data_IF_751417701465
#
_entry.id   IF_751417701465
#
_cell.length_a   1.000
_cell.length_b   1.000
_cell.length_c   1.000
_cell.angle_alpha   90.00
_cell.angle_beta   90.00
_cell.angle_gamma   90.00
#
_symmetry.space_group_name_H-M   'P 1'
#
loop_
_entity.id
_entity.type
_entity.pdbx_description
1 polymer ?
#
# COMPACT_ATOMS: atom_id res chain seq x y z
N UNK A 1 17.96 -1.59 16.03
CA UNK A 1 17.10 -1.74 15.02
C UNK A 1 17.18 -1.59 13.60
N UNK A 2 16.93 -2.64 12.71
CA UNK A 2 17.19 -2.09 11.37
C UNK A 2 16.20 -1.38 10.85
N UNK A 3 16.38 -0.03 10.15
CA UNK A 3 15.60 0.61 9.42
C UNK A 3 14.86 0.20 8.28
N UNK A 4 15.02 -0.63 7.77
CA UNK A 4 14.16 -1.71 6.67
C UNK A 4 13.65 -2.66 7.18
N UNK A 5 13.58 -3.34 8.72
CA UNK A 5 12.44 -4.16 9.61
C UNK A 5 11.55 -2.49 10.00
N UNK A 6 11.93 -1.88 10.90
CA UNK A 6 11.06 -0.75 11.04
C UNK A 6 10.21 -0.31 9.84
N UNK A 7 10.74 0.15 8.44
CA UNK A 7 9.92 0.39 7.47
C UNK A 7 9.40 -1.05 7.03
N UNK A 8 9.28 -2.34 6.77
CA UNK A 8 8.39 -3.24 6.75
C UNK A 8 7.41 -3.69 7.65
N UNK A 9 7.64 -3.31 8.94
CA UNK A 9 6.45 -3.29 9.98
C UNK A 9 5.45 -2.02 10.08
N UNK A 10 6.02 -0.62 9.53
CA UNK A 10 5.24 -0.03 9.31
C UNK A 10 4.42 0.21 8.40
N UNK A 11 4.82 -0.29 6.92
CA UNK A 11 4.29 -0.70 5.83
C UNK A 11 3.23 -1.73 6.04
N UNK A 12 3.42 -2.91 6.85
CA UNK A 12 2.39 -4.03 6.81
C UNK A 12 1.25 -3.37 7.89
N UNK A 13 1.26 -2.79 8.82
CA UNK A 13 0.57 -2.08 9.59
C UNK A 13 -0.75 -1.44 8.82
N UNK A 14 0.31 -0.11 7.95
CA UNK A 14 -0.69 0.84 7.18
C UNK A 14 -1.05 0.12 6.30
N UNK A 15 -0.83 -0.78 5.57
CA UNK A 15 -1.60 -1.40 4.12
C UNK A 15 -2.27 -2.90 4.72
N UNK A 16 -1.98 -3.32 5.64
CA UNK A 16 -3.07 -4.79 6.12
C UNK A 16 -3.97 -4.70 5.77
N UNK A 17 -5.18 -3.89 6.00
CA UNK A 17 -6.81 -3.57 5.22
C UNK A 17 -6.51 -3.92 3.84
N UNK A 18 -5.27 -3.84 2.92
CA UNK A 18 -5.11 -3.73 1.62
C UNK A 18 -4.68 -5.00 0.80
N UNK A 19 -4.20 -5.21 1.53
CA UNK A 19 -2.90 -6.87 1.43
C UNK A 19 -3.88 -7.80 0.61
N UNK A 20 -3.30 -7.92 -0.06
CA UNK A 20 -4.36 -9.53 -0.93
C UNK A 20 -5.78 -9.12 -1.59
N UNK A 21 -5.80 -7.90 -1.60
CA UNK A 21 -7.05 -7.89 -2.18
C UNK A 21 -6.73 -6.42 -3.07
N UNK A 22 -5.46 -5.80 -3.48
CA UNK A 22 -5.01 -5.10 -4.74
C UNK A 22 -3.96 -3.99 -4.38
N UNK A 23 -2.93 -4.37 -2.94
CA UNK A 23 -1.92 -3.97 -2.81
C UNK A 23 -1.07 -4.93 -2.56
N UNK A 24 0.34 -5.23 -3.26
CA UNK A 24 1.18 -5.84 -2.86
C UNK A 24 2.81 -4.93 -2.55
N UNK A 25 3.14 -4.73 -0.86
CA UNK A 25 4.08 -3.70 -0.58
C UNK A 25 5.68 -4.94 -0.75
N UNK A 26 6.79 -4.32 -1.53
CA UNK A 26 8.06 -5.06 -1.73
C UNK A 26 9.22 -4.12 -1.48
N UNK A 27 10.03 -4.43 -0.15
CA UNK A 27 11.02 -3.67 0.25
C UNK A 27 10.36 -1.95 0.01
N UNK A 28 10.73 -1.23 -0.85
CA UNK A 28 10.77 0.19 -0.76
C UNK A 28 9.19 0.26 -2.32
N UNK A 29 9.26 -0.28 -2.59
CA UNK A 29 8.02 0.12 -3.27
C UNK A 29 6.43 -0.59 -2.90
N UNK A 30 5.20 0.14 -3.18
CA UNK A 30 3.92 -0.56 -3.23
C UNK A 30 3.53 -0.50 -4.60
N UNK A 31 3.24 -1.87 -4.98
CA UNK A 31 2.43 -2.40 -6.08
C UNK A 31 0.73 -2.45 -6.11
N UNK A 32 -0.18 -1.85 -6.62
CA UNK A 32 -1.70 -1.61 -6.80
C UNK A 32 -2.15 -2.24 -8.05
N UNK A 33 -2.90 -3.34 -8.12
CA UNK A 33 -3.32 -4.11 -8.95
C UNK A 33 -4.94 -3.74 -9.00
N UNK A 34 -5.00 -3.66 -10.73
CA UNK A 34 -6.54 -3.23 -10.73
C UNK A 34 -7.06 -4.03 -12.12
N UNK A 35 -8.36 -4.15 -12.01
CA UNK A 35 -9.05 -4.78 -13.29
C UNK A 35 -9.31 -4.14 -14.78
N UNK A 36 -9.57 -2.97 -13.95
CA UNK A 36 -10.08 -1.80 -15.16
C UNK A 36 -9.18 -0.28 -14.40
N UNK A 37 -8.61 0.61 -15.99
CA UNK A 37 -8.36 2.19 -15.17
C UNK A 37 -9.57 2.73 -14.14
N UNK A 38 -10.77 2.66 -14.09
CA UNK A 38 -11.43 3.33 -13.24
C UNK A 38 -11.72 2.37 -11.79
N UNK A 39 -10.86 1.49 -11.63
CA UNK A 39 -10.85 0.59 -10.34
C UNK A 39 -9.60 1.28 -9.87
N UNK A 40 -8.81 1.20 -10.86
CA UNK A 40 -7.15 1.39 -10.60
C UNK A 40 -6.66 3.25 -9.80
N UNK A 41 -7.71 3.80 -10.32
CA UNK A 41 -8.15 5.44 -9.85
C UNK A 41 -8.62 5.41 -8.40
N UNK A 42 -9.62 4.42 -8.45
CA UNK A 42 -10.24 4.24 -6.95
C UNK A 42 -8.94 3.76 -5.95
N UNK A 43 -8.23 2.68 -6.71
CA UNK A 43 -7.50 2.56 -5.74
C UNK A 43 -6.42 3.28 -5.34
N UNK A 44 -5.62 3.65 -6.08
CA UNK A 44 -4.91 4.97 -5.91
C UNK A 44 -5.16 5.84 -4.92
N UNK A 45 -6.18 6.66 -4.97
CA UNK A 45 -6.90 7.71 -4.22
C UNK A 45 -6.94 7.11 -2.93
N UNK A 46 -7.37 5.81 -2.78
CA UNK A 46 -7.47 5.25 -1.21
C UNK A 46 -6.27 4.77 -0.53
N UNK A 47 -4.89 4.08 -1.15
CA UNK A 47 -3.62 5.18 -1.05
C UNK A 47 -2.78 5.72 -0.95
N UNK A 48 -3.11 6.65 -1.71
CA UNK A 48 -2.64 7.93 -1.38
C UNK A 48 -3.38 9.00 -0.07
N UNK A 49 -4.29 8.69 0.07
CA UNK A 49 -5.15 9.13 1.32
C UNK A 49 -4.55 8.18 2.88
N UNK A 50 -4.06 6.91 2.31
CA UNK A 50 -3.31 6.49 3.59
C UNK A 50 -2.20 7.00 3.85
N UNK A 51 -1.21 7.12 3.25
CA UNK A 51 0.06 7.77 2.69
C UNK A 51 0.07 8.97 2.97
N UNK A 52 -1.30 10.04 3.23
CA UNK A 52 -1.03 11.14 3.95
C UNK A 52 -1.55 11.53 4.74
N UNK A 53 -1.75 10.09 5.67
CA UNK A 53 -2.23 10.35 7.12
C UNK A 53 -3.07 11.00 7.41
N UNK A 54 -4.34 10.49 6.70
CA UNK A 54 -5.68 10.57 7.01
C UNK A 54 -6.65 9.86 7.73
#
# INVERSE_FOLDING_TARGET
MNALVAFMDLMNRMFLPYLDQFVVVFIDDILIYSRSEAEHDKHLRTILQVLHGK
#
